data_IF_154780684384
#
_entry.id   IF_154780684384
#
_cell.length_a   1.000
_cell.length_b   1.000
_cell.length_c   1.000
_cell.angle_alpha   90.00
_cell.angle_beta   90.00
_cell.angle_gamma   90.00
#
_symmetry.space_group_name_H-M   'P 1'
#
loop_
_entity.id
_entity.type
_entity.pdbx_description
1 polymer ?
#
# COMPACT_ATOMS: atom_id res chain seq x y z
N UNK A 1 -18.76 -28.49 11.62
CA UNK A 1 -19.88 -27.86 10.61
C UNK A 1 -19.08 -27.44 9.98
N UNK A 2 -19.00 -28.05 8.25
CA UNK A 2 -18.15 -26.95 7.28
C UNK A 2 -18.57 -25.48 7.08
N UNK A 3 -18.08 -24.82 7.67
CA UNK A 3 -18.44 -23.21 6.94
C UNK A 3 -18.72 -23.11 5.35
N UNK A 4 -19.14 -22.37 4.58
CA UNK A 4 -19.29 -22.33 2.95
C UNK A 4 -18.14 -21.54 2.89
N UNK A 5 -17.06 -21.72 1.92
CA UNK A 5 -15.92 -20.94 1.19
C UNK A 5 -15.78 -20.82 -0.29
N UNK A 6 -15.57 -19.42 -0.71
CA UNK A 6 -15.46 -19.19 -2.00
C UNK A 6 -14.34 -19.77 -2.39
N UNK A 7 -14.10 -20.15 -3.42
CA UNK A 7 -13.04 -20.41 -4.88
C UNK A 7 -12.38 -19.26 -4.91
N UNK A 8 -10.75 -19.38 -5.27
CA UNK A 8 -9.93 -18.87 -5.22
C UNK A 8 -10.22 -17.46 -6.49
N UNK A 9 -10.32 -18.26 -7.34
CA UNK A 9 -10.54 -17.49 -8.88
C UNK A 9 -11.76 -16.61 -8.46
N UNK A 10 -12.94 -17.19 -7.81
CA UNK A 10 -14.47 -16.16 -8.36
C UNK A 10 -14.23 -14.92 -6.98
N UNK A 11 -13.26 -15.36 -5.73
CA UNK A 11 -13.18 -14.39 -5.14
C UNK A 11 -12.57 -13.15 -5.51
N UNK A 12 -11.47 -13.20 -6.73
CA UNK A 12 -10.57 -12.67 -7.31
C UNK A 12 -11.01 -11.75 -8.17
N UNK A 13 -11.84 -12.62 -9.34
CA UNK A 13 -12.77 -12.01 -10.01
C UNK A 13 -13.94 -11.01 -9.36
N UNK A 14 -14.45 -11.38 -8.40
CA UNK A 14 -15.19 -10.96 -7.69
C UNK A 14 -14.50 -9.41 -7.28
N UNK A 15 -12.98 -9.38 -6.54
CA UNK A 15 -12.63 -8.55 -6.14
C UNK A 15 -12.19 -7.45 -7.19
N UNK A 16 -11.85 -7.83 -8.06
CA UNK A 16 -11.74 -7.08 -9.40
C UNK A 16 -12.94 -5.84 -10.09
N UNK A 17 -14.17 -6.31 -10.05
CA UNK A 17 -14.98 -6.00 -10.89
C UNK A 17 -15.48 -5.40 -9.75
N UNK A 18 -16.30 -5.75 -7.92
CA UNK A 18 -16.80 -5.13 -7.18
C UNK A 18 -15.82 -3.90 -6.53
N UNK A 19 -14.46 -4.62 -6.53
CA UNK A 19 -13.95 -3.74 -5.47
C UNK A 19 -13.37 -2.85 -6.44
N UNK A 20 -12.24 -3.02 -7.07
CA UNK A 20 -10.77 -2.71 -7.42
C UNK A 20 -10.93 -1.75 -8.85
N UNK A 21 -12.28 -1.86 -9.57
CA UNK A 21 -12.88 -2.28 -11.16
C UNK A 21 -13.60 -0.46 -10.95
N UNK A 22 -14.32 0.03 -9.54
CA UNK A 22 -15.41 0.87 -9.16
C UNK A 22 -14.82 1.58 -8.06
N UNK A 23 -15.37 0.91 -6.89
CA UNK A 23 -15.42 1.59 -5.63
C UNK A 23 -14.07 1.88 -4.63
N UNK A 24 -13.24 1.80 -5.31
CA UNK A 24 -11.66 1.60 -4.84
C UNK A 24 -11.19 2.15 -5.92
N UNK A 25 -11.16 2.70 -7.41
CA UNK A 25 -10.59 3.36 -8.27
C UNK A 25 -11.48 5.04 -8.09
N UNK A 26 -13.02 4.93 -7.47
CA UNK A 26 -13.73 6.20 -7.11
C UNK A 26 -13.15 6.47 -6.24
N UNK A 27 -12.46 6.14 -5.71
CA UNK A 27 -11.43 6.58 -4.16
C UNK A 27 -11.83 6.13 -2.80
N UNK A 28 -12.29 4.63 -2.78
CA UNK A 28 -13.01 4.21 -1.56
C UNK A 28 -11.60 3.10 -0.94
N UNK A 29 -12.05 3.07 0.23
CA UNK A 29 -10.82 2.28 0.93
C UNK A 29 -12.08 1.01 1.51
N UNK A 30 -11.16 -0.37 1.58
CA UNK A 30 -11.35 -1.38 2.28
C UNK A 30 -10.11 -2.74 2.78
N UNK A 31 -10.77 -3.23 3.45
CA UNK A 31 -9.78 -4.29 4.47
C UNK A 31 -10.85 -5.04 4.90
N UNK A 32 -10.36 -6.39 3.82
CA UNK A 32 -10.66 -8.36 4.05
C UNK A 32 -9.95 -9.01 4.55
N UNK A 33 -10.27 -9.71 5.56
CA UNK A 33 -9.45 -10.64 6.81
C UNK A 33 -9.78 -12.07 5.51
N UNK A 34 -9.02 -12.36 4.98
CA UNK A 34 -8.93 -13.76 3.82
C UNK A 34 -8.51 -14.20 5.29
N UNK A 35 -9.48 -15.79 4.78
CA UNK A 35 -8.87 -17.32 5.28
C UNK A 35 -9.07 -17.91 4.75
N UNK A 36 -7.30 -18.45 4.31
CA UNK A 36 -7.27 -19.56 3.02
C UNK A 36 -7.51 -20.60 4.18
N UNK A 37 -7.89 -21.26 3.18
CA UNK A 37 -8.05 -22.91 3.41
C UNK A 37 -7.42 -24.13 4.06
N UNK A 38 -5.58 -23.55 3.75
CA UNK A 38 -4.52 -24.41 3.22
C UNK A 38 -3.37 -23.73 2.79
N UNK A 39 -2.18 -23.51 3.02
CA UNK A 39 -1.02 -23.13 2.28
C UNK A 39 -1.27 -22.95 0.62
N UNK A 40 -1.50 -24.19 0.21
CA UNK A 40 -1.29 -23.72 -1.32
C UNK A 40 -2.56 -22.75 -1.71
N UNK A 41 -3.71 -22.59 -1.28
CA UNK A 41 -4.72 -21.78 -1.38
C UNK A 41 -3.94 -20.36 -1.29
N UNK A 42 -3.33 -20.19 0.43
CA UNK A 42 -2.86 -18.71 0.70
C UNK A 42 -1.79 -18.26 -0.61
N UNK A 43 -1.03 -19.24 -0.78
CA UNK A 43 -0.02 -18.68 -2.06
C UNK A 43 -0.84 -18.72 -3.72
N UNK A 44 -1.72 -19.69 -3.85
CA UNK A 44 -2.83 -18.74 -5.24
C UNK A 44 -3.49 -18.00 -4.80
N UNK A 45 -3.87 -17.12 -3.22
CA UNK A 45 -4.40 -16.09 -3.19
C UNK A 45 -3.44 -14.93 -3.51
N UNK A 46 -2.14 -15.09 -3.20
CA UNK A 46 -1.13 -14.24 -3.03
C UNK A 46 -0.39 -13.78 -4.30
N UNK A 47 -0.60 -15.22 -5.14
CA UNK A 47 -0.64 -14.97 -6.80
C UNK A 47 -1.47 -13.90 -7.29
N UNK A 48 -2.71 -14.47 -7.42
CA UNK A 48 -3.91 -14.35 -7.94
C UNK A 48 -3.75 -12.42 -7.37
N UNK A 49 -3.68 -11.93 -6.41
CA UNK A 49 -3.72 -10.73 -5.65
C UNK A 49 -2.78 -10.00 -6.45
N UNK A 50 -1.34 -10.26 -6.47
CA UNK A 50 -0.46 -9.79 -6.93
C UNK A 50 -0.66 -9.63 -8.46
N UNK A 51 -1.08 -10.36 -9.29
CA UNK A 51 -1.56 -10.52 -10.99
C UNK A 51 -3.21 -10.04 -11.06
N UNK A 52 -3.51 -9.22 -10.21
CA UNK A 52 -5.07 -8.49 -10.41
C UNK A 52 -4.47 -7.27 -11.34
N UNK A 53 -5.22 -7.16 -12.41
CA UNK A 53 -4.83 -6.43 -13.57
C UNK A 53 -5.22 -4.72 -13.36
N UNK A 54 -4.97 -4.23 -14.29
CA UNK A 54 -4.75 -2.44 -14.15
C UNK A 54 -3.52 -1.86 -13.88
N UNK A 55 -3.28 -0.25 -14.01
CA UNK A 55 -2.76 0.60 -13.27
C UNK A 55 -2.64 0.11 -11.90
N UNK A 56 -3.21 -0.56 -11.19
CA UNK A 56 -2.88 -0.92 -9.85
C UNK A 56 -1.55 -0.98 -8.99
N UNK A 57 -1.19 -0.28 -7.92
CA UNK A 57 -0.30 -0.08 -7.31
C UNK A 57 -0.04 -1.89 -6.62
N UNK A 58 0.95 -2.85 -6.32
CA UNK A 58 0.86 -3.82 -5.28
C UNK A 58 1.92 -3.74 -4.32
N UNK A 59 1.71 -4.36 -3.09
CA UNK A 59 2.59 -4.24 -2.32
C UNK A 59 1.81 -5.43 -0.91
N UNK A 60 2.94 -6.15 -0.92
CA UNK A 60 2.71 -7.35 0.20
C UNK A 60 3.94 -7.31 1.47
N UNK A 61 3.26 -7.23 3.17
CA UNK A 61 4.22 -7.11 4.13
C UNK A 61 3.68 -8.92 4.55
N UNK A 62 5.11 -9.35 4.94
CA UNK A 62 4.67 -10.78 5.74
C UNK A 62 5.16 -10.85 7.60
N UNK A 63 4.45 -10.89 8.27
CA UNK A 63 4.43 -11.16 9.45
C UNK A 63 6.17 -11.82 9.37
N UNK A 64 6.28 -12.56 8.84
CA UNK A 64 7.77 -13.88 9.25
C UNK A 64 8.95 -12.50 9.38
N UNK A 65 9.17 -11.48 8.63
CA UNK A 65 9.94 -10.69 7.59
C UNK A 65 9.67 -9.37 8.48
N UNK A 66 8.60 -9.02 8.46
CA UNK A 66 8.25 -7.66 8.88
C UNK A 66 7.31 -7.44 10.26
N UNK A 67 7.95 -7.03 11.72
CA UNK A 67 6.82 -6.57 13.25
C UNK A 67 5.41 -5.73 12.40
N UNK A 68 4.96 -7.14 11.68
CA UNK A 68 3.63 -6.27 11.68
C UNK A 68 2.90 -5.29 12.57
N UNK A 69 2.76 -5.78 13.49
CA UNK A 69 2.49 -4.82 14.68
C UNK A 69 2.75 -3.54 14.69
N UNK A 70 3.69 -3.14 13.69
CA UNK A 70 4.75 -1.45 14.03
C UNK A 70 4.13 -1.11 12.73
N UNK A 71 3.48 -0.04 12.77
CA UNK A 71 2.79 0.58 11.38
C UNK A 71 4.22 1.24 10.51
N UNK A 72 5.69 1.70 11.11
CA UNK A 72 6.83 2.14 10.46
C UNK A 72 6.86 1.30 9.54
N UNK A 73 7.08 0.10 9.93
CA UNK A 73 7.83 -1.50 9.53
C UNK A 73 6.64 -1.87 8.35
N UNK A 74 5.39 -1.53 8.57
CA UNK A 74 4.46 -1.68 7.14
C UNK A 74 4.65 -0.87 6.33
N UNK A 75 4.92 0.68 6.71
CA UNK A 75 5.02 1.54 5.59
C UNK A 75 5.88 1.10 4.73
N UNK A 76 7.44 1.00 6.07
CA UNK A 76 8.83 1.14 4.76
C UNK A 76 8.83 -0.30 4.19
N UNK A 77 8.09 -1.47 4.62
CA UNK A 77 8.12 -2.61 3.82
C UNK A 77 7.43 -2.28 2.44
N UNK A 78 6.61 -1.79 2.93
CA UNK A 78 5.10 -1.16 1.48
C UNK A 78 6.41 0.29 0.57
N UNK A 79 6.94 1.00 1.04
CA UNK A 79 8.13 1.65 0.53
C UNK A 79 8.95 1.02 -0.33
N UNK A 80 9.68 -0.18 0.27
CA UNK A 80 10.64 -0.57 -0.76
C UNK A 80 10.26 -1.37 -1.70
N UNK A 81 8.90 -1.57 -1.65
CA UNK A 81 8.39 -2.33 -3.16
C UNK A 81 8.07 -1.91 -4.67
N UNK A 82 8.06 0.22 -3.68
CA UNK A 82 7.88 0.81 -5.05
C UNK A 82 8.95 1.35 -5.47
N UNK A 83 8.18 2.15 -7.22
CA UNK A 83 9.26 2.78 -7.99
C UNK A 83 9.17 4.26 -7.68
N UNK A 84 9.48 4.76 -7.06
CA UNK A 84 9.25 5.89 -6.48
C UNK A 84 9.52 7.17 -7.81
N UNK A 85 10.72 6.52 -8.90
CA UNK A 85 11.84 7.54 -9.54
C UNK A 85 10.82 7.15 -10.84
N UNK A 86 10.02 5.89 -11.03
CA UNK A 86 8.67 6.04 -12.06
C UNK A 86 7.25 6.82 -11.79
N UNK A 87 6.95 6.69 -10.00
CA UNK A 87 5.66 7.35 -9.85
C UNK A 87 6.28 8.56 -9.99
N UNK A 88 7.23 9.97 -9.46
CA UNK A 88 7.68 11.16 -9.91
C UNK A 88 7.30 11.37 -11.03
N UNK A 89 8.14 10.44 -12.25
CA UNK A 89 8.32 10.69 -13.13
C UNK A 89 6.76 11.13 -13.95
N UNK A 90 5.91 9.98 -13.93
CA UNK A 90 4.21 9.81 -14.21
C UNK A 90 3.76 11.65 -13.71
N UNK A 91 4.01 11.78 -11.81
CA UNK A 91 3.44 13.60 -11.59
C UNK A 91 3.39 14.52 -12.46
N UNK A 92 5.06 14.36 -12.87
CA UNK A 92 6.25 15.08 -13.91
C UNK A 92 5.39 15.33 -15.05
N UNK A 93 5.07 14.04 -15.87
CA UNK A 93 4.06 14.22 -17.27
C UNK A 93 2.81 14.81 -16.83
N UNK A 94 2.17 14.54 -15.84
CA UNK A 94 0.70 15.42 -15.49
C UNK A 94 1.01 16.54 -15.73
N UNK A 95 2.23 17.68 -14.51
CA UNK A 95 2.67 18.50 -14.13
C UNK A 95 2.73 18.99 -15.75
N UNK A 96 3.54 18.56 -16.95
CA UNK A 96 3.99 18.80 -17.89
C UNK A 96 2.61 19.43 -19.18
N UNK A 97 1.73 18.24 -19.16
CA UNK A 97 0.19 17.83 -19.63
C UNK A 97 -0.46 19.71 -19.23
N UNK A 98 -0.73 19.71 -17.80
CA UNK A 98 -1.13 20.76 -17.30
C UNK A 98 -0.91 21.99 -17.55
N UNK A 99 0.73 22.36 -17.55
CA UNK A 99 1.29 23.21 -18.42
C UNK A 99 1.20 23.77 -19.66
N UNK A 100 -0.04 23.14 -20.41
CA UNK A 100 0.17 22.58 -22.10
C UNK A 100 1.21 22.50 -22.82
N UNK A 101 2.15 21.84 -21.93
CA UNK A 101 3.08 20.93 -22.45
C UNK A 101 3.59 19.61 -22.94
N UNK A 102 2.65 18.91 -23.05
CA UNK A 102 3.27 17.43 -22.99
C UNK A 102 4.17 16.88 -23.63
N UNK A 103 4.65 16.26 -22.99
CA UNK A 103 5.79 15.44 -23.07
C UNK A 103 5.47 14.81 -25.04
N UNK A 104 6.23 14.64 -26.00
CA UNK A 104 6.52 14.01 -27.16
C UNK A 104 6.14 12.52 -26.90
N UNK A 105 5.12 11.86 -27.87
CA UNK A 105 4.91 10.79 -27.69
C UNK A 105 6.30 9.48 -27.62
N UNK A 106 6.32 8.43 -27.09
CA UNK A 106 7.36 7.23 -27.00
C UNK A 106 8.76 8.29 -26.28
N UNK A 107 8.50 8.81 -25.62
CA UNK A 107 10.03 9.29 -24.75
C UNK A 107 9.49 8.90 -23.29
N UNK A 108 10.71 7.89 -22.80
CA UNK A 108 10.17 7.17 -21.73
C UNK A 108 11.40 7.92 -20.36
N UNK A 109 12.29 8.90 -21.03
CA UNK A 109 13.16 9.90 -19.98
C UNK A 109 12.63 11.23 -19.86
N UNK A 110 12.21 11.93 -19.16
CA UNK A 110 11.67 13.12 -19.23
C UNK A 110 12.47 14.60 -19.06
N UNK A 111 13.20 14.71 -20.39
CA UNK A 111 14.05 15.85 -20.78
C UNK A 111 13.37 16.90 -20.85
N UNK A 112 13.37 17.80 -19.98
CA UNK A 112 12.90 19.40 -20.11
C UNK A 112 13.35 20.27 -21.63
N UNK A 113 14.68 19.94 -21.95
CA UNK A 113 15.16 20.56 -22.54
C UNK A 113 14.56 20.48 -24.28
N UNK A 114 14.35 18.96 -23.89
CA UNK A 114 13.61 18.18 -25.45
C UNK A 114 12.90 18.50 -25.29
N UNK A 115 11.37 18.53 -24.29
CA UNK A 115 10.20 19.41 -24.58
C UNK A 115 10.39 20.77 -24.93
N UNK A 116 11.08 21.38 -24.03
CA UNK A 116 11.05 22.95 -24.46
C UNK A 116 11.19 23.45 -26.04
N UNK A 117 12.45 22.24 -26.81
CA UNK A 117 12.77 22.40 -28.04
C UNK A 117 11.49 21.95 -29.21
N UNK A 118 10.78 21.33 -28.66
CA UNK A 118 9.45 20.23 -29.19
C UNK A 118 8.49 21.58 -29.58
N UNK A 119 8.51 22.37 -28.11
CA UNK A 119 7.09 23.04 -28.39
C UNK A 119 7.63 24.61 -28.24
N UNK A 120 8.95 24.66 -29.01
CA UNK A 120 9.60 25.89 -29.25
C UNK A 120 9.40 26.98 -28.06
N UNK A 121 9.48 26.83 -27.04
CA UNK A 121 9.54 27.82 -26.05
C UNK A 121 10.86 27.44 -24.80
N UNK A 122 11.48 28.67 -24.33
CA UNK A 122 12.47 29.24 -23.24
C UNK A 122 12.58 27.82 -22.25
N UNK A 123 13.43 27.07 -22.08
CA UNK A 123 13.53 25.91 -21.38
C UNK A 123 13.51 26.75 -19.67
N UNK A 124 14.18 28.00 -19.49
CA UNK A 124 13.49 28.33 -17.94
C UNK A 124 12.52 28.80 -17.86
N UNK A 125 11.44 28.94 -18.93
CA UNK A 125 9.97 29.79 -18.61
C UNK A 125 9.27 28.57 -18.65
N UNK A 126 9.53 27.62 -19.47
CA UNK A 126 8.71 25.89 -19.30
C UNK A 126 9.39 25.34 -17.85
N UNK A 127 10.81 24.87 -17.48
CA UNK A 127 10.79 24.73 -16.10
C UNK A 127 10.07 25.74 -14.93
N UNK A 128 10.10 26.58 -14.84
CA UNK A 128 9.36 27.67 -14.39
C UNK A 128 7.16 27.19 -14.06
N UNK A 129 7.19 27.44 -15.12
CA UNK A 129 5.94 26.75 -15.37
C UNK A 129 5.67 25.19 -14.92
N UNK A 130 6.01 24.39 -15.26
CA UNK A 130 6.01 23.11 -14.72
C UNK A 130 6.17 22.92 -13.22
N UNK A 131 7.51 23.85 -12.74
CA UNK A 131 7.77 24.13 -11.49
C UNK A 131 6.54 24.87 -10.66
N UNK A 132 5.65 25.11 -10.37
CA UNK A 132 4.60 26.35 -10.56
C UNK A 132 3.79 25.09 -10.38
N UNK A 133 2.98 24.18 -11.35
CA UNK A 133 1.98 23.50 -11.52
C UNK A 133 2.57 22.21 -10.01
N UNK A 134 3.82 21.96 -10.20
CA UNK A 134 4.33 20.90 -9.10
C UNK A 134 4.31 21.43 -8.08
N UNK A 135 4.37 22.65 -7.40
CA UNK A 135 3.99 23.39 -6.35
C UNK A 135 2.84 23.63 -5.88
N UNK A 136 1.80 23.60 -6.84
CA UNK A 136 0.09 23.74 -6.54
C UNK A 136 -0.37 22.15 -6.54
N UNK A 137 0.25 21.29 -7.41
CA UNK A 137 -0.42 19.61 -7.44
C UNK A 137 0.29 19.23 -6.15
N UNK A 138 1.37 19.05 -5.57
CA UNK A 138 2.14 18.48 -4.54
C UNK A 138 2.19 19.21 -3.24
N UNK A 139 3.09 20.42 -3.43
CA UNK A 139 3.03 20.88 -1.76
C UNK A 139 1.31 21.34 -1.09
N UNK A 140 0.43 22.08 -2.06
CA UNK A 140 -0.36 22.42 -2.12
C UNK A 140 -1.60 22.01 -1.12
N UNK A 141 -1.33 19.96 -1.86
CA UNK A 141 -2.27 19.16 -1.50
C UNK A 141 -2.36 18.88 -0.29
N UNK A 142 -3.60 19.57 0.97
CA UNK A 142 -3.22 19.41 2.67
C UNK A 142 -3.58 18.06 3.17
N UNK A 143 -4.32 17.65 2.43
CA UNK A 143 -4.81 15.61 2.55
C UNK A 143 -3.18 15.07 2.83
N UNK A 144 -1.87 15.45 2.03
CA UNK A 144 -0.56 14.86 2.25
C UNK A 144 0.21 15.46 3.71
N UNK A 145 0.95 14.62 4.11
CA UNK A 145 1.47 14.91 5.33
C UNK A 145 2.50 15.84 4.90
N UNK A 146 3.01 16.97 5.91
CA UNK A 146 3.88 18.14 5.06
C UNK A 146 5.10 17.52 4.45
N UNK A 147 6.13 16.78 5.55
CA UNK A 147 6.90 15.72 4.85
C UNK A 147 7.26 14.92 3.69
N UNK A 148 5.84 14.25 3.49
CA UNK A 148 5.95 13.54 2.47
C UNK A 148 5.88 14.50 0.98
N UNK A 149 4.98 15.55 1.00
CA UNK A 149 4.83 16.48 0.05
C UNK A 149 6.49 16.88 -0.48
N UNK A 150 7.02 17.37 0.70
CA UNK A 150 8.63 18.03 0.47
C UNK A 150 9.59 17.06 -0.04
N UNK A 151 9.34 15.49 0.11
CA UNK A 151 10.12 14.40 -0.30
C UNK A 151 9.39 14.47 -1.76
N UNK A 152 8.01 14.29 -1.78
CA UNK A 152 7.68 14.19 -3.05
C UNK A 152 7.90 15.44 -4.43
N UNK A 153 8.00 16.14 -3.75
CA UNK A 153 8.61 17.55 -4.77
C UNK A 153 10.16 17.63 -5.09
N UNK A 154 10.76 16.92 -4.12
CA UNK A 154 12.41 16.96 -4.09
C UNK A 154 12.24 15.82 -5.63
N UNK A 155 11.76 14.83 -5.59
CA UNK A 155 11.78 13.61 -6.62
C UNK A 155 11.53 14.05 -7.64
N UNK A 156 10.57 14.94 -7.62
CA UNK A 156 9.80 15.70 -8.61
C UNK A 156 11.33 16.42 -10.34
N UNK A 157 11.70 17.18 -8.89
CA UNK A 157 12.06 18.25 -9.48
C UNK A 157 13.91 17.60 -9.52
N UNK A 158 14.19 16.20 -9.47
CA UNK A 158 15.27 16.21 -9.67
C UNK A 158 14.84 15.85 -10.97
N UNK A 159 13.71 15.06 -11.27
CA UNK A 159 12.95 14.50 -12.70
C UNK A 159 13.36 15.54 -13.76
N UNK A 160 12.97 17.18 -13.06
CA UNK A 160 13.11 18.28 -14.30
C UNK A 160 14.65 18.62 -14.47
N UNK A 161 15.55 18.01 -14.23
CA UNK A 161 17.01 18.01 -14.87
C UNK A 161 17.67 19.36 -14.05
N UNK A 162 17.15 20.06 -13.80
CA UNK A 162 17.90 21.58 -13.51
C UNK A 162 19.01 21.77 -12.50
N UNK A 163 18.88 20.58 -12.02
CA UNK A 163 20.35 20.65 -10.76
C UNK A 163 20.07 21.27 -9.43
N UNK A 164 18.60 21.43 -9.42
CA UNK A 164 17.92 22.15 -8.03
C UNK A 164 18.16 20.84 -7.16
N UNK A 165 17.76 19.66 -7.53
CA UNK A 165 17.80 18.72 -6.47
C UNK A 165 18.75 17.56 -7.54
N UNK A 166 19.94 17.12 -6.55
CA UNK A 166 21.01 15.83 -6.84
C UNK A 166 20.64 14.50 -7.08
N UNK A 167 21.60 13.84 -7.67
CA UNK A 167 21.10 12.64 -7.29
C UNK A 167 21.53 12.01 -6.14
N UNK A 168 22.12 12.02 -4.93
CA UNK A 168 22.05 11.81 -3.92
C UNK A 168 21.76 12.14 -3.12
N UNK A 169 20.66 13.68 -2.96
CA UNK A 169 19.81 13.83 -2.84
C UNK A 169 18.65 12.98 -2.59
N UNK A 170 18.32 12.86 -3.82
CA UNK A 170 16.98 12.06 -4.37
C UNK A 170 17.61 10.35 -3.75
N UNK A 171 18.59 10.08 -3.73
CA UNK A 171 18.91 8.89 -2.89
C UNK A 171 18.29 8.89 -1.09
N UNK A 172 18.80 10.15 -0.95
CA UNK A 172 18.28 10.38 0.35
C UNK A 172 17.10 10.62 0.80
N UNK A 173 16.18 11.08 -0.25
CA UNK A 173 14.42 10.85 0.04
C UNK A 173 14.02 9.66 -0.12
N UNK A 174 14.74 8.17 -0.93
CA UNK A 174 14.17 7.55 -1.37
C UNK A 174 14.53 6.27 0.27
N UNK A 175 15.90 6.84 0.34
CA UNK A 175 16.20 6.03 1.56
C UNK A 175 15.80 6.24 2.87
N UNK A 176 15.05 7.41 3.00
CA UNK A 176 14.07 7.93 4.40
C UNK A 176 12.93 7.06 3.82
N UNK A 177 12.19 7.30 2.98
CA UNK A 177 11.05 6.52 2.35
C UNK A 177 11.00 4.86 2.92
N UNK A 178 12.42 4.62 2.89
CA UNK A 178 12.53 3.11 2.66
C UNK A 178 12.93 2.57 4.13
N UNK A 179 13.09 3.89 5.21
CA UNK A 179 13.41 3.36 6.50
C UNK A 179 14.80 3.47 6.94
N UNK A 180 15.76 3.37 5.71
CA UNK A 180 17.38 3.68 5.85
C UNK A 180 17.76 4.44 7.30
N UNK A 181 18.81 4.32 7.61
CA UNK A 181 19.42 5.02 8.65
C UNK A 181 20.61 5.57 8.17
N UNK A 182 19.69 6.89 8.08
CA UNK A 182 20.31 8.05 7.46
C UNK A 182 21.21 9.33 8.00
N UNK A 183 21.92 9.41 7.86
CA UNK A 183 22.50 11.07 8.90
C UNK A 183 21.56 12.00 8.98
N UNK A 184 21.67 12.98 10.41
CA UNK A 184 20.90 13.64 10.43
C UNK A 184 20.93 15.15 9.55
N UNK A 185 22.26 15.32 9.23
CA UNK A 185 22.70 16.27 8.39
C UNK A 185 21.99 16.24 6.72
N UNK A 186 22.01 14.88 6.27
CA UNK A 186 21.34 14.12 4.65
C UNK A 186 20.26 14.92 5.14
N UNK A 187 19.20 14.20 6.05
CA UNK A 187 17.67 14.44 6.38
C UNK A 187 17.17 15.89 5.72
N UNK A 188 18.31 16.81 6.74
CA UNK A 188 18.04 18.60 7.15
C UNK A 188 18.28 19.52 5.66
N UNK A 189 19.04 18.57 4.40
CA UNK A 189 19.48 19.15 3.26
C UNK A 189 18.52 18.87 2.49
N UNK A 190 17.44 17.77 2.57
CA UNK A 190 16.30 17.74 1.75
C UNK A 190 15.06 17.98 2.64
N UNK A 191 15.19 18.92 3.65
CA UNK A 191 13.92 19.06 4.61
C UNK A 191 13.14 18.38 4.86
N UNK A 192 14.35 17.01 5.60
CA UNK A 192 13.32 16.13 6.34
C UNK A 192 13.73 16.55 7.77
N UNK A 193 12.89 16.37 8.78
CA UNK A 193 13.41 16.57 10.16
C UNK A 193 13.84 15.10 10.89
N UNK A 194 12.41 14.21 10.80
CA UNK A 194 12.62 12.92 11.34
C UNK A 194 12.61 11.43 10.49
N UNK A 195 13.20 11.00 11.47
CA UNK A 195 12.99 9.29 10.53
C UNK A 195 11.41 9.02 10.18
N UNK A 196 11.20 8.42 9.27
CA UNK A 196 10.02 7.41 9.56
C UNK A 196 9.84 6.67 10.56
N UNK A 197 8.85 6.81 11.58
CA UNK A 197 8.66 5.99 13.09
C UNK A 197 6.96 6.05 13.09
N UNK A 198 6.89 5.58 14.63
CA UNK A 198 5.06 5.07 14.77
C UNK A 198 4.31 6.48 14.75
N UNK A 199 4.71 7.31 15.25
CA UNK A 199 4.14 9.17 15.06
C UNK A 199 3.62 9.31 13.62
N UNK A 200 4.53 9.00 12.45
CA UNK A 200 4.08 9.99 11.51
C UNK A 200 3.82 8.94 10.26
N UNK A 201 4.33 7.54 10.67
CA UNK A 201 4.00 6.06 9.65
C UNK A 201 2.46 6.27 8.85
N UNK A 202 1.37 6.68 9.68
CA UNK A 202 -0.03 6.26 9.42
C UNK A 202 -0.06 7.66 8.35
N UNK A 203 0.12 9.22 9.05
CA UNK A 203 -0.19 10.19 7.92
C UNK A 203 0.86 9.44 6.50
N UNK A 204 1.84 9.08 6.70
CA UNK A 204 2.82 8.88 5.47
C UNK A 204 2.00 7.84 4.43
N UNK A 205 1.41 6.67 5.28
CA UNK A 205 0.54 5.68 4.21
C UNK A 205 -0.30 6.03 3.55
N UNK A 206 -1.14 7.06 4.49
CA UNK A 206 -2.38 8.24 3.59
C UNK A 206 -1.95 9.12 2.45
N UNK A 207 -0.76 9.72 3.01
CA UNK A 207 -0.25 10.34 1.79
C UNK A 207 0.28 9.48 0.93
N UNK A 208 0.49 8.14 0.77
CA UNK A 208 1.35 7.48 -0.47
C UNK A 208 -0.07 7.05 -0.98
N UNK A 209 -0.94 6.71 -0.69
CA UNK A 209 -2.48 6.33 -1.03
C UNK A 209 -2.77 7.46 -1.95
N UNK A 210 -2.73 8.39 -2.16
CA UNK A 210 -3.12 9.69 -2.41
C UNK A 210 -1.92 9.87 -3.88
N UNK A 211 -0.98 9.92 -3.04
CA UNK A 211 0.31 10.11 -4.40
C UNK A 211 0.56 9.44 -5.75
N UNK A 212 -0.14 7.89 -4.93
CA UNK A 212 -0.29 7.00 -6.20
C UNK A 212 -1.20 7.21 -7.06
N UNK A 213 -2.35 7.80 -6.92
CA UNK A 213 -3.33 8.21 -7.70
C UNK A 213 -2.90 9.51 -8.34
N UNK A 214 -2.30 10.59 -7.56
CA UNK A 214 -1.76 11.82 -8.30
C UNK A 214 -0.27 11.10 -9.46
N UNK A 215 0.11 9.99 -9.38
CA UNK A 215 0.87 9.36 -10.17
C UNK A 215 -0.38 8.05 -10.96
N UNK A 216 -0.97 8.02 -11.65
CA UNK A 216 -2.09 7.71 -12.22
C UNK A 216 -2.33 6.65 -12.20
N UNK A 217 -1.83 6.04 -10.47
CA UNK A 217 -2.18 4.40 -10.38
C UNK A 217 -3.31 4.61 -9.22
N UNK A 218 -4.52 4.42 -9.60
CA UNK A 218 -6.02 4.25 -9.27
C UNK A 218 -5.94 4.06 -7.92
N UNK A 219 -5.27 2.66 -7.55
CA UNK A 219 -5.11 2.21 -6.00
C UNK A 219 -4.30 1.22 -5.74
N UNK A 220 -3.94 1.40 -4.47
CA UNK A 220 -2.77 0.18 -3.67
C UNK A 220 -3.45 -0.97 -3.05
N UNK A 221 -3.08 -2.21 -3.72
CA UNK A 221 -3.70 -3.34 -3.35
C UNK A 221 -2.54 -3.60 -2.17
N UNK A 222 -2.84 -4.01 -1.15
CA UNK A 222 -1.84 -4.08 -0.36
C UNK A 222 -2.40 -5.62 0.74
N UNK A 223 -1.38 -6.25 0.43
CA UNK A 223 -1.68 -7.91 1.27
C UNK A 223 -0.63 -7.97 2.50
N UNK A 224 -1.70 -8.18 3.73
CA UNK A 224 -0.86 -8.34 4.71
C UNK A 224 -0.99 -10.10 5.47
N UNK A 225 0.14 -10.75 5.37
CA UNK A 225 0.35 -12.11 5.43
C UNK A 225 0.35 -12.35 7.02
N UNK A 226 -0.24 -12.94 7.94
CA UNK A 226 -0.49 -12.89 9.46
C UNK A 226 -0.16 -14.51 9.83
N UNK A 227 0.67 -15.07 8.48
CA UNK A 227 0.71 -16.66 9.02
C UNK A 227 1.45 -16.76 10.58
N UNK A 228 2.51 -16.01 9.92
CA UNK A 228 3.54 -15.99 11.25
C UNK A 228 2.95 -15.79 12.78
N UNK A 229 2.05 -15.40 12.77
CA UNK A 229 0.89 -15.31 14.43
C UNK A 229 0.38 -16.42 14.90
N UNK A 230 0.31 -17.35 14.19
CA UNK A 230 -0.13 -19.12 14.55
C UNK A 230 1.06 -19.23 15.34
N UNK A 231 2.57 -18.80 15.43
CA UNK A 231 3.38 -19.60 16.17
C UNK A 231 2.98 -19.00 17.44
N UNK A 232 2.71 -20.53 18.15
CA UNK A 232 2.81 -20.32 19.30
C UNK A 232 3.67 -20.45 20.38
N UNK A 233 4.93 -21.13 20.15
CA UNK A 233 5.96 -21.33 20.83
C UNK A 233 7.00 -20.47 20.30
N UNK A 234 8.27 -19.85 21.03
CA UNK A 234 8.97 -19.53 20.22
C UNK A 234 10.30 -20.64 19.97
N UNK A 235 10.55 -20.61 18.65
CA UNK A 235 11.91 -21.95 18.40
C UNK A 235 13.23 -21.46 18.92
N UNK A 236 13.52 -22.84 19.44
CA UNK A 236 14.94 -22.63 19.72
C UNK A 236 16.30 -22.05 18.87
N UNK A 237 16.90 -20.86 19.94
CA UNK A 237 18.12 -20.09 19.27
C UNK A 237 18.12 -20.83 17.85
N UNK A 238 18.57 -21.97 17.50
CA UNK A 238 19.31 -22.38 15.86
C UNK A 238 18.33 -23.04 14.96
N UNK A 239 16.87 -22.89 15.32
CA UNK A 239 15.48 -23.25 14.67
C UNK A 239 15.18 -21.92 14.52
N UNK A 240 14.85 -20.92 14.56
CA UNK A 240 14.24 -19.50 14.30
C UNK A 240 14.58 -19.36 12.90
N UNK A 241 13.28 -18.95 12.03
CA UNK A 241 13.01 -18.67 10.87
C UNK A 241 12.32 -17.50 11.24
N UNK A 242 12.48 -16.07 10.59
CA UNK A 242 12.14 -15.18 10.44
C UNK A 242 11.36 -14.73 12.45
N UNK A 243 10.40 -13.55 12.46
CA UNK A 243 10.12 -12.95 13.64
C UNK A 243 9.50 -13.80 14.50
N UNK A 244 9.45 -13.95 15.77
CA UNK A 244 8.63 -14.39 16.96
C UNK A 244 7.68 -13.19 17.84
N UNK A 245 5.99 -13.74 17.54
CA UNK A 245 5.38 -12.43 18.55
C UNK A 245 5.23 -13.24 19.24
N UNK A 246 5.56 -12.66 20.45
CA UNK A 246 4.38 -12.86 21.51
C UNK A 246 2.86 -12.50 21.77
N UNK A 247 2.15 -13.06 22.62
CA UNK A 247 0.59 -12.34 22.86
C UNK A 247 0.55 -11.43 22.43
N UNK A 248 1.27 -10.45 23.39
CA UNK A 248 0.91 -9.00 23.07
C UNK A 248 1.08 -8.35 21.72
N UNK A 249 2.21 -9.33 21.15
CA UNK A 249 2.88 -8.20 19.83
C UNK A 249 1.60 -8.97 18.61
N UNK A 250 0.79 -9.93 19.29
CA UNK A 250 -0.09 -10.71 18.21
C UNK A 250 -1.59 -9.60 18.68
N UNK A 251 -1.68 -9.59 20.12
CA UNK A 251 -3.20 -8.17 19.98
C UNK A 251 -3.05 -6.76 19.39
N UNK A 252 -1.50 -6.51 19.38
CA UNK A 252 -1.17 -5.62 18.84
C UNK A 252 -1.31 -5.30 17.40
N UNK A 253 -0.58 -6.77 16.58
CA UNK A 253 -1.18 -6.49 15.18
C UNK A 253 -2.87 -6.82 14.84
N UNK A 254 -3.22 -7.54 15.89
CA UNK A 254 -4.71 -7.18 15.95
C UNK A 254 -5.42 -5.68 15.83
N UNK A 255 -4.96 -5.33 16.84
CA UNK A 255 -5.10 -3.64 16.88
C UNK A 255 -5.05 -3.03 15.49
N UNK A 256 -3.82 -2.93 15.06
CA UNK A 256 -3.25 -2.31 13.57
C UNK A 256 -4.49 -3.11 12.59
N UNK A 257 -4.99 -3.73 13.12
CA UNK A 257 -5.82 -4.30 11.65
C UNK A 257 -7.32 -3.61 11.90
N UNK A 258 -8.03 -3.57 13.17
CA UNK A 258 -8.92 -2.57 13.70
C UNK A 258 -8.40 -1.56 13.52
N UNK A 259 -7.64 -0.76 13.41
CA UNK A 259 -7.53 0.70 13.21
C UNK A 259 -7.36 0.72 11.99
N UNK A 260 -6.96 0.13 11.09
CA UNK A 260 -7.17 0.02 8.92
C UNK A 260 -8.66 -0.02 8.73
N UNK A 261 -9.13 -0.81 9.71
CA UNK A 261 -10.85 -0.82 9.95
C UNK A 261 -11.50 0.27 9.78
N UNK A 262 -11.40 0.88 10.72
CA UNK A 262 -11.80 2.04 11.59
C UNK A 262 -11.33 3.51 10.55
N UNK A 263 -10.33 3.58 9.83
CA UNK A 263 -9.87 5.01 9.15
C UNK A 263 -10.16 4.72 7.74
N UNK A 264 -11.05 3.38 7.14
CA UNK A 264 -11.30 3.17 5.30
C UNK A 264 -12.58 4.81 5.07
N UNK A 265 -12.95 5.19 5.90
CA UNK A 265 -13.03 6.63 5.92
C UNK A 265 -12.43 7.52 5.55
N UNK A 266 -11.02 8.01 5.61
CA UNK A 266 -10.27 8.56 5.71
C UNK A 266 -8.94 8.24 4.61
N UNK A 267 -9.06 7.43 4.01
CA UNK A 267 -7.72 6.69 3.30
C UNK A 267 -8.76 6.60 1.94
N UNK A 268 -7.97 6.94 1.12
CA UNK A 268 -8.36 7.04 -0.43
C UNK A 268 -7.59 5.82 -1.07
N UNK A 269 -8.56 5.23 -2.31
CA UNK A 269 -7.68 3.73 -3.20
C UNK A 269 -7.39 3.03 -2.83
N UNK A 270 -7.55 2.10 -1.61
CA UNK A 270 -6.93 1.01 -1.07
C UNK A 270 -7.21 -0.04 -0.61
N UNK A 271 -7.02 -1.13 -1.19
CA UNK A 271 -7.58 -2.36 -0.63
C UNK A 271 -6.96 -3.60 -0.02
N UNK A 272 -7.16 -3.69 1.33
CA UNK A 272 -6.37 -4.32 2.14
C UNK A 272 -6.63 -5.90 2.21
N UNK A 273 -5.73 -6.55 1.89
CA UNK A 273 -6.40 -8.31 1.82
C UNK A 273 -5.26 -9.04 2.97
N UNK A 274 -5.98 -8.97 4.62
CA UNK A 274 -5.47 -9.24 5.59
C UNK A 274 -5.32 -11.26 5.26
N UNK A 275 -4.52 -11.48 5.07
CA UNK A 275 -4.61 -13.43 4.97
C UNK A 275 -4.36 -13.82 6.27
N UNK A 276 -5.11 -14.41 7.42
CA UNK A 276 -5.08 -14.65 8.69
C UNK A 276 -5.16 -16.74 8.87
N UNK A 277 -4.52 -17.16 9.48
CA UNK A 277 -4.42 -18.62 9.28
C UNK A 277 -5.57 -19.12 10.05
N UNK A 278 -6.50 -20.19 9.55
CA UNK A 278 -7.57 -20.76 9.99
C UNK A 278 -7.59 -20.93 11.25
N UNK A 279 -6.26 -21.29 12.32
CA UNK A 279 -6.26 -21.30 13.67
C UNK A 279 -6.37 -20.20 14.17
N UNK A 280 -6.46 -18.82 13.76
CA UNK A 280 -6.59 -17.87 14.29
C UNK A 280 -7.55 -17.08 14.34
N UNK A 281 -8.49 -17.89 13.60
CA UNK A 281 -9.92 -17.55 13.44
C UNK A 281 -11.08 -17.94 14.63
N UNK A 282 -10.66 -19.24 15.48
CA UNK A 282 -11.54 -20.11 16.73
C UNK A 282 -10.62 -19.73 17.71
N UNK A 283 -9.11 -19.47 17.81
CA UNK A 283 -8.20 -19.92 18.83
C UNK A 283 -8.61 -18.55 20.34
N UNK A 284 -9.46 -19.09 21.09
CA UNK A 284 -9.93 -17.92 22.28
C UNK A 284 -8.61 -17.35 22.60
N UNK A 285 -7.28 -18.19 23.16
CA UNK A 285 -6.28 -17.84 23.86
C UNK A 285 -5.52 -16.67 22.83
N UNK A 286 -5.32 -16.62 21.66
CA UNK A 286 -4.32 -15.84 20.92
C UNK A 286 -5.14 -15.53 19.37
N UNK A 287 -6.77 -16.13 18.67
CA UNK A 287 -6.87 -15.77 17.86
C UNK A 287 -8.19 -14.37 17.85
N UNK A 288 -8.52 -14.44 17.00
CA UNK A 288 -9.61 -12.65 16.57
C UNK A 288 -10.39 -13.12 18.02
N UNK A 289 -11.31 -14.12 18.64
CA UNK A 289 -11.37 -14.39 19.60
C UNK A 289 -11.12 -13.64 21.30
N UNK A 290 -9.90 -13.60 20.97
CA UNK A 290 -8.64 -12.73 22.49
C UNK A 290 -8.44 -11.53 22.13
N UNK A 291 -9.44 -10.82 20.86
CA UNK A 291 -9.26 -9.36 20.66
C UNK A 291 -10.36 -8.82 20.60
N UNK A 292 -11.62 -8.99 21.45
CA UNK A 292 -13.17 -8.69 20.83
C UNK A 292 -13.02 -7.01 19.98
N UNK A 293 -12.56 -6.27 20.12
CA UNK A 293 -12.28 -5.18 18.95
C UNK A 293 -12.14 -5.41 17.42
N UNK A 294 -11.48 -6.25 17.09
CA UNK A 294 -11.32 -6.71 16.12
C UNK A 294 -12.10 -7.71 15.67
N UNK A 295 -12.31 -8.39 16.55
CA UNK A 295 -13.70 -9.41 16.52
C UNK A 295 -14.97 -9.25 15.91
N UNK A 296 -15.59 -8.05 16.82
CA UNK A 296 -16.93 -7.98 16.60
C UNK A 296 -16.59 -6.86 15.19
N UNK A 297 -15.67 -6.48 14.98
CA UNK A 297 -16.00 -5.76 12.82
C UNK A 297 -16.09 -6.83 12.32
N UNK A 298 -15.42 -7.92 12.73
CA UNK A 298 -15.14 -9.17 11.66
C UNK A 298 -15.82 -10.13 11.35
N UNK A 299 -16.73 -10.85 12.40
CA UNK A 299 -17.43 -11.54 12.86
C UNK A 299 -18.74 -11.39 12.05
N UNK A 300 -18.96 -12.33 11.21
CA UNK A 300 -19.87 -12.91 10.39
C UNK A 300 -21.37 -11.85 10.60
N UNK A 301 -21.24 -10.67 10.17
CA UNK A 301 -22.76 -9.76 10.71
C UNK A 301 -23.60 -10.45 9.77
N UNK A 302 -23.32 -11.09 8.16
CA UNK A 302 -24.60 -11.71 7.30
C UNK A 302 -24.32 -12.83 7.36
N UNK A 303 -24.68 -13.93 8.03
CA UNK A 303 -24.14 -15.16 7.08
C UNK A 303 -25.60 -16.28 6.92
N UNK A 304 -25.55 -16.29 5.57
CA UNK A 304 -26.34 -17.39 4.85
C UNK A 304 -25.95 -18.73 5.24
N UNK A 305 -26.67 -19.64 5.35
CA UNK A 305 -26.58 -21.06 5.50
C UNK A 305 -26.11 -21.66 4.17
N UNK A 306 -26.53 -21.13 3.06
CA UNK A 306 -26.60 -21.66 1.57
C UNK A 306 -26.06 -20.61 1.08
N UNK A 307 -25.89 -19.33 0.78
CA UNK A 307 -25.32 -18.69 -0.06
C UNK A 307 -23.97 -18.30 0.91
N UNK A 308 -22.81 -17.91 -0.44
CA UNK A 308 -21.53 -16.93 0.55
C UNK A 308 -21.89 -15.85 0.50
N UNK A 309 -20.94 -15.11 1.11
CA UNK A 309 -21.17 -13.19 1.07
C UNK A 309 -19.65 -13.39 0.82
N UNK A 310 -19.17 -12.57 -0.45
CA UNK A 310 -18.07 -12.12 -0.83
C UNK A 310 -18.10 -11.51 0.03
N UNK A 311 -19.35 -10.14 0.34
CA UNK A 311 -18.71 -8.59 0.30
C UNK A 311 -18.43 -8.93 2.27
N UNK A 312 -18.61 -9.42 2.96
CA UNK A 312 -18.31 -9.95 4.22
C UNK A 312 -17.03 -9.55 4.50
N UNK A 313 -16.36 -8.99 6.01
CA UNK A 313 -14.93 -8.73 6.07
C UNK A 313 -13.97 -9.83 6.30
N UNK A 314 -14.67 -10.98 6.97
CA UNK A 314 -14.53 -12.10 6.94
C UNK A 314 -14.55 -12.67 5.50
N UNK A 315 -13.67 -13.37 5.05
CA UNK A 315 -14.00 -14.69 3.58
C UNK A 315 -13.22 -15.61 3.98
N UNK A 316 -13.55 -16.42 4.02
CA UNK A 316 -13.15 -18.27 3.54
C UNK A 316 -12.89 -18.34 2.37
N UNK A 317 -11.87 -18.59 2.09
CA UNK A 317 -11.37 -19.32 1.00
C UNK A 317 -10.63 -20.63 0.87
N UNK A 318 -11.52 -21.06 -0.41
CA UNK A 318 -10.85 -22.58 -0.77
C UNK A 318 -10.83 -22.71 -1.90
N UNK A 319 -10.14 -23.68 -2.46
CA UNK A 319 -9.64 -24.74 -3.47
C UNK A 319 -10.23 -24.81 -4.39
N UNK A 320 -11.70 -24.82 -4.57
CA UNK A 320 -12.60 -25.25 -5.06
C UNK A 320 -13.06 -24.51 -5.76
N UNK A 321 -13.81 -23.94 -6.42
CA UNK A 321 -14.75 -22.90 -7.43
C UNK A 321 -15.96 -23.42 -6.74
N UNK A 322 -17.18 -22.47 -6.52
CA UNK A 322 -18.57 -22.68 -5.99
C UNK A 322 -19.51 -23.32 -7.12
N UNK A 323 -19.37 -24.35 -7.97
CA UNK A 323 -20.55 -24.75 -8.69
C UNK A 323 -21.49 -23.85 -8.29
N UNK A 324 -22.40 -22.88 -9.02
CA UNK A 324 -23.51 -22.36 -8.86
C UNK A 324 -24.62 -24.15 -8.78
N UNK A 325 -25.20 -24.37 -8.42
CA UNK A 325 -26.11 -25.33 -7.78
C UNK A 325 -27.30 -24.19 -8.28
N UNK A 326 -27.82 -24.36 -9.39
CA UNK A 326 -28.92 -23.98 -10.20
C UNK A 326 -30.36 -25.14 -9.34
#
# INVERSE_FOLDING_TARGET
MSSAAIGVADYLDFVEQEYLSGYIAGGGATVKLLCPADDAVRVRLAGGLAGLGGDFAYAEVDAATTRIHLIDQIFTAIARQLDWIELAQSVVRAALERAAFPAPAGVDVIDLATVARHHDVDAAELYRSVRRVLEQLVLRDTEMSHEFRVAMLRLCQEQLGRGDVSAAERETVIGWLQGAKLPAADLRSVGLNARVNRYNARPLLLSLTRWLRLAGRPCLVLRLDLERLAVTRRPPVGLRDGFYYAKAATLDAYELVRQLIDAIDEIEGLFVAVQVPPDLIHDETRGLPAYSALHLRVADEVRDRLRLNPYATLVRVSATTVEEQQ
#
